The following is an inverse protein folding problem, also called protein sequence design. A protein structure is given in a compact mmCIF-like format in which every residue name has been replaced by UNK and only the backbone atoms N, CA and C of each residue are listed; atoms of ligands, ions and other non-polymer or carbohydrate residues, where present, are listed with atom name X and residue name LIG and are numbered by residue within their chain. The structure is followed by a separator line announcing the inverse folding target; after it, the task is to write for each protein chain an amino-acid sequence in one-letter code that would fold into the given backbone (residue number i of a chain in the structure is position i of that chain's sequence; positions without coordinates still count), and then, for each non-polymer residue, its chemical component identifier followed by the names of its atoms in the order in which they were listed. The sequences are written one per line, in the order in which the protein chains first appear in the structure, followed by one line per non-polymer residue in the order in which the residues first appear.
data_IF_925058547047
#
_entry.id   IF_925058547047
#
_cell.length_a   1.000
_cell.length_b   1.000
_cell.length_c   1.000
_cell.angle_alpha   90.00
_cell.angle_beta   90.00
_cell.angle_gamma   90.00
#
_symmetry.space_group_name_H-M   'P 1'
#
loop_
_entity.id
_entity.type
_entity.pdbx_description
1 polymer ?
#
# COMPACT_ATOMS: atom_id res chain seq x y z
N UNK A 1 12.89 12.02 -14.35
CA UNK A 1 12.92 13.55 -14.12
C UNK A 1 11.60 13.57 -13.41
N UNK A 2 11.64 14.93 -12.24
CA UNK A 2 10.21 14.75 -11.42
C UNK A 2 9.28 16.04 -12.82
N UNK A 3 8.34 15.58 -12.63
CA UNK A 3 7.13 16.34 -13.32
C UNK A 3 6.19 16.89 -12.40
N UNK A 4 5.57 18.08 -13.18
CA UNK A 4 5.16 19.44 -11.93
C UNK A 4 3.79 18.95 -11.71
N UNK A 5 3.25 18.33 -13.18
CA UNK A 5 1.52 18.42 -13.19
C UNK A 5 1.33 16.83 -13.10
N UNK A 6 0.92 16.97 -11.44
CA UNK A 6 0.82 15.47 -11.19
C UNK A 6 -0.88 15.20 -10.56
N UNK A 7 -1.22 14.26 -10.99
CA UNK A 7 -2.48 14.06 -10.77
C UNK A 7 -2.63 12.70 -9.93
N UNK A 8 -3.30 12.96 -8.90
CA UNK A 8 -3.49 11.05 -8.06
C UNK A 8 -4.94 11.05 -8.24
N UNK A 9 -5.56 10.16 -8.73
CA UNK A 9 -6.94 9.84 -9.01
C UNK A 9 -7.32 8.40 -8.50
N UNK A 10 -7.48 8.84 -6.79
CA UNK A 10 -7.90 7.92 -5.81
C UNK A 10 -9.09 6.89 -5.90
N UNK A 11 -9.36 5.96 -6.19
CA UNK A 11 -10.52 5.09 -5.96
C UNK A 11 -10.03 3.80 -4.99
N UNK A 12 -11.21 3.52 -4.78
CA UNK A 12 -10.43 1.93 -3.19
C UNK A 12 -12.26 1.40 -3.74
N UNK A 13 -11.99 0.01 -4.45
CA UNK A 13 -13.40 -0.14 -4.49
C UNK A 13 -13.42 -1.76 -4.04
N UNK A 14 -14.71 -1.87 -2.93
CA UNK A 14 -15.02 -3.29 -2.60
C UNK A 14 -15.15 -4.46 -3.81
N UNK A 15 -15.00 -5.36 -3.40
CA UNK A 15 -15.30 -6.22 -3.82
C UNK A 15 -16.89 -6.83 -4.76
N UNK A 16 -17.62 -5.97 -4.31
CA UNK A 16 -19.11 -6.08 -4.61
C UNK A 16 -19.24 -4.84 -5.62
N UNK A 17 -18.60 -4.09 -6.32
CA UNK A 17 -18.21 -2.83 -7.06
C UNK A 17 -17.43 -3.36 -8.41
N UNK A 18 -18.05 -3.18 -9.27
CA UNK A 18 -17.48 -3.51 -10.86
C UNK A 18 -16.49 -2.22 -10.66
N UNK A 19 -15.36 -2.61 -11.19
CA UNK A 19 -13.80 -1.77 -11.39
C UNK A 19 -12.94 -1.68 -12.94
N UNK A 20 -13.14 -0.95 -13.52
CA UNK A 20 -12.34 -0.88 -14.44
C UNK A 20 -13.44 -1.05 -15.75
N UNK A 21 -14.82 -1.20 -16.15
CA UNK A 21 -15.68 -2.21 -17.11
C UNK A 21 -15.65 -1.36 -17.79
N UNK A 22 -15.76 0.65 -17.89
CA UNK A 22 -15.75 1.44 -18.32
C UNK A 22 -14.35 2.10 -18.69
N UNK A 23 -13.55 1.76 -18.51
CA UNK A 23 -11.84 2.00 -18.89
C UNK A 23 -11.81 2.24 -20.60
N UNK A 24 -11.53 3.06 -21.32
CA UNK A 24 -11.18 3.14 -22.52
C UNK A 24 -9.64 3.96 -22.70
N UNK A 25 -8.65 3.35 -23.58
CA UNK A 25 -7.55 4.11 -23.33
C UNK A 25 -7.51 5.42 -23.80
N UNK A 26 -8.48 5.25 -25.21
CA UNK A 26 -8.97 7.12 -25.60
C UNK A 26 -9.15 8.00 -24.42
N UNK A 27 -9.89 7.94 -24.13
CA UNK A 27 -10.71 8.58 -23.09
C UNK A 27 -9.83 9.02 -21.96
N UNK A 28 -8.98 8.15 -21.35
CA UNK A 28 -8.54 8.27 -20.84
C UNK A 28 -6.84 9.18 -20.78
N UNK A 29 -5.86 8.61 -21.88
CA UNK A 29 -5.16 9.55 -23.14
C UNK A 29 -5.84 10.84 -23.07
N UNK A 30 -7.11 11.10 -23.80
CA UNK A 30 -7.53 11.99 -23.82
C UNK A 30 -7.76 13.05 -23.01
N UNK A 31 -8.62 12.62 -21.61
CA UNK A 31 -8.41 13.21 -20.57
C UNK A 31 -7.13 14.00 -19.66
N UNK A 32 -6.13 12.78 -20.45
CA UNK A 32 -4.78 13.48 -19.55
C UNK A 32 -4.02 14.64 -20.28
N UNK A 33 -4.26 14.38 -21.65
CA UNK A 33 -3.50 15.44 -22.71
C UNK A 33 -4.81 17.06 -22.39
N UNK A 34 -5.56 16.78 -22.55
CA UNK A 34 -7.02 18.06 -22.01
C UNK A 34 -6.37 18.55 -20.84
N UNK A 35 -6.16 17.72 -19.88
CA UNK A 35 -5.90 18.86 -18.68
C UNK A 35 -4.19 18.98 -18.48
N UNK A 36 -3.06 18.90 -19.22
CA UNK A 36 -1.87 18.71 -19.57
C UNK A 36 -1.33 18.39 -18.37
N UNK A 37 -1.38 16.77 -18.04
CA UNK A 37 -1.25 16.03 -17.02
C UNK A 37 0.36 15.28 -17.12
N UNK A 38 1.46 15.98 -16.75
CA UNK A 38 2.57 15.26 -16.71
C UNK A 38 2.52 13.60 -16.06
N UNK A 39 2.57 13.51 -14.64
CA UNK A 39 2.42 12.61 -14.19
C UNK A 39 0.62 12.22 -13.62
N UNK A 40 0.32 10.87 -13.26
CA UNK A 40 -0.60 10.74 -13.27
C UNK A 40 -0.60 9.28 -12.21
N UNK A 41 -0.98 8.94 -11.09
CA UNK A 41 -0.97 7.88 -10.10
C UNK A 41 -2.02 6.72 -10.43
N UNK A 42 -1.71 5.50 -10.91
CA UNK A 42 -2.18 4.44 -11.25
C UNK A 42 -2.12 3.01 -9.99
N UNK A 43 -3.62 2.24 -9.63
CA UNK A 43 -3.51 1.49 -8.85
C UNK A 43 -3.09 0.17 -9.15
N UNK A 44 -2.08 -0.66 -8.25
CA UNK A 44 -1.62 -1.56 -8.17
C UNK A 44 -2.50 -2.50 -7.02
N UNK A 45 -2.41 -1.72 -5.71
CA UNK A 45 -3.80 -2.49 -4.43
C UNK A 45 -4.41 -1.56 -3.92
N UNK A 46 -5.85 -1.33 -3.71
CA UNK A 46 -6.61 -0.31 -3.10
C UNK A 46 -6.55 -0.69 -1.65
N UNK A 47 -7.53 -0.29 -1.00
CA UNK A 47 -7.56 -0.19 0.68
C UNK A 47 -8.54 -1.45 1.38
N UNK A 48 -8.96 -1.64 0.15
CA UNK A 48 -9.86 -3.55 0.45
C UNK A 48 -8.98 -3.66 0.29
N UNK A 49 -8.03 -4.26 -0.20
CA UNK A 49 -6.60 -5.36 -0.40
C UNK A 49 -6.54 -5.88 -1.52
N UNK A 50 -7.68 -5.67 -2.86
CA UNK A 50 -8.23 -6.34 -3.82
C UNK A 50 -6.46 -5.60 -5.01
N UNK A 51 -6.10 -6.56 -5.73
CA UNK A 51 -5.43 -5.87 -7.05
C UNK A 51 -6.04 -5.65 -7.91
N UNK A 52 -5.43 -4.93 -8.76
CA UNK A 52 -6.29 -4.26 -10.08
C UNK A 52 -5.50 -5.09 -11.57
N UNK A 53 -4.36 -6.34 -10.80
CA UNK A 53 -4.03 -6.73 -12.52
C UNK A 53 -4.24 -8.57 -11.82
N UNK A 54 -3.77 -9.08 -12.65
CA UNK A 54 -3.00 -10.15 -12.23
C UNK A 54 -2.11 -10.57 -11.68
N UNK A 55 -2.24 -11.56 -10.52
CA UNK A 55 -1.12 -11.33 -9.30
C UNK A 55 -0.56 -13.09 -9.08
N UNK A 56 0.47 -13.15 -8.65
CA UNK A 56 0.62 -14.73 -8.07
C UNK A 56 0.79 -14.85 -6.47
N UNK A 57 1.20 -13.17 -6.38
CA UNK A 57 1.49 -12.83 -4.58
C UNK A 57 -0.45 -12.76 -4.21
N UNK A 58 -0.78 -11.96 -4.54
CA UNK A 58 -2.22 -11.28 -3.84
C UNK A 58 -3.21 -12.26 -4.06
N UNK A 59 -4.45 -11.24 -4.49
CA UNK A 59 -5.69 -12.32 -5.16
C UNK A 59 -6.38 -10.59 -6.23
N UNK A 60 -6.41 -10.49 -7.56
CA UNK A 60 -6.89 -9.80 -8.43
C UNK A 60 -8.35 -9.48 -7.64
N UNK A 61 -9.15 -8.69 -8.11
CA UNK A 61 -10.62 -8.12 -7.88
C UNK A 61 -11.48 -8.52 -8.39
N UNK A 62 -12.63 -9.28 -8.00
CA UNK A 62 -13.39 -10.38 -8.33
C UNK A 62 -14.20 -10.04 -9.52
N UNK A 63 -14.09 -8.53 -9.77
CA UNK A 63 -15.46 -7.79 -10.82
C UNK A 63 -14.05 -7.25 -11.72
N UNK A 64 -13.09 -7.74 -11.64
CA UNK A 64 -11.39 -7.04 -12.58
C UNK A 64 -11.71 -8.44 -13.47
N UNK A 65 -12.06 -8.64 -15.04
CA UNK A 65 -11.66 -9.27 -15.65
C UNK A 65 -10.11 -9.35 -17.10
N UNK A 66 -9.30 -8.28 -16.50
CA UNK A 66 -8.26 -7.81 -17.37
C UNK A 66 -7.36 -7.20 -16.65
N UNK A 67 -6.19 -6.65 -17.12
CA UNK A 67 -5.05 -5.86 -16.88
C UNK A 67 -5.25 -4.77 -16.62
N UNK A 68 -6.20 -3.81 -15.62
CA UNK A 68 -6.32 -2.76 -15.73
C UNK A 68 -4.88 -2.09 -15.17
N UNK A 69 -4.15 -2.33 -14.56
CA UNK A 69 -2.75 -1.26 -14.13
C UNK A 69 -2.32 -1.64 -15.40
N UNK A 70 -1.56 -3.08 -15.84
CA UNK A 70 -1.10 -2.64 -17.57
C UNK A 70 -1.73 -1.88 -18.53
N UNK A 71 -2.95 -1.69 -18.31
CA UNK A 71 -3.37 -0.99 -19.71
C UNK A 71 -3.41 0.39 -19.41
N UNK A 72 -3.33 0.89 -17.73
CA UNK A 72 -3.23 2.33 -17.48
C UNK A 72 -1.52 2.60 -18.16
N UNK A 73 -1.06 1.66 -17.56
CA UNK A 73 0.52 1.93 -18.00
C UNK A 73 1.08 2.42 -19.01
N UNK A 74 0.30 1.38 -19.79
CA UNK A 74 0.63 1.08 -21.40
C UNK A 74 0.12 2.97 -22.08
N UNK A 75 -1.47 3.29 -21.77
CA UNK A 75 -1.88 4.38 -21.91
C UNK A 75 -0.98 5.56 -21.78
N UNK A 76 -0.39 5.78 -20.56
CA UNK A 76 0.24 6.68 -19.87
C UNK A 76 2.17 6.30 -20.48
N UNK A 77 2.29 5.63 -20.81
CA UNK A 77 3.61 5.19 -21.64
C UNK A 77 3.54 5.92 -23.10
N UNK A 78 2.47 5.72 -23.92
CA UNK A 78 2.54 5.94 -25.62
C UNK A 78 2.40 7.73 -25.48
N UNK A 79 1.85 8.19 -24.50
CA UNK A 79 1.93 10.09 -24.49
C UNK A 79 2.64 10.50 -23.70
N UNK A 80 3.45 9.70 -22.88
CA UNK A 80 5.35 10.25 -22.19
C UNK A 80 4.20 10.83 -21.30
N UNK A 81 3.40 10.40 -20.31
CA UNK A 81 3.30 10.65 -19.26
C UNK A 81 3.35 9.88 -18.07
N UNK A 82 4.06 10.25 -17.09
CA UNK A 82 4.58 9.35 -16.08
C UNK A 82 3.34 8.33 -15.35
N UNK A 83 3.70 7.65 -14.71
CA UNK A 83 2.52 6.51 -14.34
C UNK A 83 3.28 6.17 -12.87
N UNK A 84 3.79 6.77 -11.91
CA UNK A 84 3.94 6.15 -10.70
C UNK A 84 2.89 4.77 -10.30
N UNK A 85 3.39 3.79 -9.27
CA UNK A 85 1.84 2.92 -9.33
C UNK A 85 1.43 2.84 -7.77
N UNK A 86 0.95 3.00 -7.22
CA UNK A 86 0.05 3.19 -6.05
C UNK A 86 -0.38 2.07 -5.45
N UNK A 87 0.33 1.26 -4.21
CA UNK A 87 0.16 0.36 -3.57
C UNK A 87 -0.44 0.69 -1.81
N UNK A 88 -1.72 0.79 -1.56
CA UNK A 88 -1.99 1.06 -0.24
C UNK A 88 -1.29 -0.27 0.59
N UNK A 89 -0.50 0.66 1.66
CA UNK A 89 0.48 -0.03 2.48
C UNK A 89 0.43 -0.22 3.82
N UNK A 90 -0.42 0.65 4.50
CA UNK A 90 -1.27 1.04 5.95
C UNK A 90 -2.52 -0.36 6.18
N UNK A 91 -3.10 0.26 4.75
CA UNK A 91 -4.54 -0.66 5.10
C UNK A 91 -4.67 -1.70 3.73
N UNK A 92 -5.29 -3.12 4.43
CA UNK A 92 -5.49 -3.77 3.80
C UNK A 92 -6.70 -4.82 3.95
N UNK A 93 -8.00 -4.37 4.01
CA UNK A 93 -8.85 -5.16 4.99
C UNK A 93 -9.39 -6.72 4.66
N UNK A 94 -9.00 -6.90 3.44
CA UNK A 94 -9.03 -8.11 2.97
C UNK A 94 -7.69 -8.96 3.90
N UNK A 95 -6.99 -8.82 4.47
CA UNK A 95 -5.49 -9.22 4.39
C UNK A 95 -5.96 -9.20 6.32
N UNK A 96 -6.69 -7.97 6.81
CA UNK A 96 -6.90 -7.53 8.10
C UNK A 96 -8.14 -9.01 8.85
N UNK A 97 -9.16 -9.20 7.97
CA UNK A 97 -9.90 -10.23 8.08
C UNK A 97 -9.51 -11.53 7.75
N UNK A 98 -8.91 -11.86 6.89
CA UNK A 98 -8.38 -13.04 6.80
C UNK A 98 -6.90 -13.40 8.01
N UNK A 99 -6.24 -12.48 8.23
CA UNK A 99 -5.03 -12.82 9.16
C UNK A 99 -5.05 -11.74 10.63
N UNK A 100 -5.51 -12.44 11.42
CA UNK A 100 -5.58 -11.41 12.90
C UNK A 100 -4.45 -11.35 13.22
N UNK A 101 -3.78 -12.45 13.00
CA UNK A 101 -2.12 -12.50 13.51
C UNK A 101 -1.30 -11.22 12.46
N UNK A 102 -1.62 -10.57 11.81
CA UNK A 102 -1.19 -9.46 10.90
C UNK A 102 -1.75 -7.63 11.57
N UNK A 103 -2.51 -7.72 12.21
CA UNK A 103 -3.58 -6.73 12.71
C UNK A 103 -2.95 -5.49 13.70
N UNK A 104 -3.15 -4.34 13.47
CA UNK A 104 -2.88 -3.33 13.79
C UNK A 104 -3.46 -3.34 15.38
N UNK A 105 -2.97 -3.65 16.55
CA UNK A 105 -3.62 -3.22 17.87
C UNK A 105 -3.38 -1.72 18.30
N UNK A 106 -4.10 -1.22 19.04
CA UNK A 106 -4.36 0.22 19.25
C UNK A 106 -3.89 0.22 20.35
N UNK A 107 -4.50 -0.76 21.70
CA UNK A 107 -4.58 -1.20 22.63
C UNK A 107 -4.22 -2.61 23.36
N UNK A 108 -3.85 -2.23 24.93
CA UNK A 108 -4.19 -3.39 25.47
C UNK A 108 -5.66 -3.99 26.03
N UNK A 109 -6.10 -2.64 26.24
CA UNK A 109 -7.54 -2.75 26.45
C UNK A 109 -8.77 -3.59 25.83
N UNK A 110 -8.80 -4.92 26.13
CA UNK A 110 -10.00 -5.53 25.36
C UNK A 110 -11.22 -4.97 24.39
N UNK A 111 -12.03 -4.21 25.31
CA UNK A 111 -13.11 -3.04 25.19
C UNK A 111 -12.61 -1.92 23.64
N UNK A 112 -11.16 -1.60 23.99
CA UNK A 112 -10.97 -1.01 23.13
C UNK A 112 -10.72 -1.38 21.68
N UNK A 113 -9.86 -2.60 21.89
CA UNK A 113 -9.78 -3.86 20.65
C UNK A 113 -10.76 -3.79 20.06
N UNK A 114 -12.16 -4.14 20.37
CA UNK A 114 -13.20 -4.67 20.05
C UNK A 114 -14.46 -3.41 19.39
N UNK A 115 -13.80 -1.90 20.39
CA UNK A 115 -14.39 -0.89 19.33
C UNK A 115 -13.82 -0.52 18.47
N UNK A 116 -12.45 -0.69 17.89
CA UNK A 116 -11.66 -0.57 17.00
C UNK A 116 -12.03 -1.58 15.86
N UNK A 117 -12.04 -2.77 16.17
CA UNK A 117 -12.42 -4.01 15.32
C UNK A 117 -13.86 -3.97 14.83
N UNK A 118 -14.89 -3.06 15.11
CA UNK A 118 -15.92 -2.65 14.78
C UNK A 118 -16.22 -1.89 14.02
N UNK A 119 -15.26 -0.91 14.68
CA UNK A 119 -15.72 0.88 13.59
C UNK A 119 -15.63 0.50 12.05
N UNK A 120 -16.42 1.26 11.00
CA UNK A 120 -16.48 1.29 9.47
C UNK A 120 -15.84 2.20 9.14
N UNK A 121 -14.38 1.65 9.47
CA UNK A 121 -13.28 2.52 8.63
C UNK A 121 -12.09 1.36 7.93
N UNK A 122 -11.54 1.38 7.15
CA UNK A 122 -10.16 0.56 7.45
C UNK A 122 -9.67 0.57 8.34
N UNK A 123 -8.95 -0.52 8.08
CA UNK A 123 -8.07 -1.06 9.21
C UNK A 123 -6.40 -1.51 8.85
N UNK A 124 -5.24 -0.83 10.09
CA UNK A 124 -4.31 -0.87 9.70
C UNK A 124 -3.83 -2.43 9.97
N UNK A 125 -2.54 -2.53 9.45
CA UNK A 125 -1.87 -3.88 9.78
C UNK A 125 -0.62 -3.23 10.21
N UNK A 126 -0.11 -4.22 11.04
CA UNK A 126 1.08 -4.40 11.88
C UNK A 126 2.18 -4.34 10.79
N UNK A 127 3.32 -3.65 10.31
CA UNK A 127 4.83 -3.70 9.76
C UNK A 127 5.55 -4.43 10.79
N UNK A 128 5.17 -5.11 11.79
CA UNK A 128 6.39 -5.74 12.78
C UNK A 128 5.57 -7.62 12.40
N UNK A 129 4.98 -7.60 11.81
CA UNK A 129 4.66 -9.01 11.39
C UNK A 129 4.73 -9.41 10.16
N UNK A 130 3.98 -10.70 9.33
CA UNK A 130 4.65 -11.22 8.21
C UNK A 130 4.08 -10.22 7.62
N UNK A 131 3.11 -9.40 7.55
CA UNK A 131 2.57 -8.29 6.59
C UNK A 131 3.49 -7.75 5.53
N UNK A 132 4.61 -7.30 6.30
CA UNK A 132 5.45 -6.90 5.85
C UNK A 132 6.53 -7.50 4.58
N UNK A 133 6.59 -8.56 5.12
CA UNK A 133 7.07 -9.55 3.92
C UNK A 133 6.28 -9.78 2.60
N UNK A 134 5.26 -9.68 3.02
CA UNK A 134 3.92 -10.05 1.84
C UNK A 134 3.89 -8.36 0.85
N UNK A 135 3.86 -6.97 1.88
CA UNK A 135 3.69 -6.37 1.38
C UNK A 135 5.25 -6.05 0.30
N UNK A 136 5.98 -6.39 0.72
CA UNK A 136 7.76 -6.14 -0.45
C UNK A 136 7.43 -7.18 -1.42
N UNK A 137 6.56 -8.25 -1.37
CA UNK A 137 6.78 -9.52 -2.44
C UNK A 137 5.81 -8.65 -3.60
N UNK A 138 4.38 -8.21 -3.17
CA UNK A 138 3.90 -7.35 -3.83
C UNK A 138 4.16 -6.03 -4.76
N UNK A 139 5.52 -5.66 -3.83
CA UNK A 139 6.22 -4.66 -4.74
C UNK A 139 6.81 -5.26 -5.86
N UNK A 140 7.74 -6.02 -5.22
CA UNK A 140 8.38 -7.00 -6.18
C UNK A 140 7.70 -7.18 -7.48
N UNK A 141 6.57 -8.14 -6.93
CA UNK A 141 5.77 -8.22 -8.45
C UNK A 141 5.59 -7.25 -9.32
N UNK A 142 5.24 -5.84 -8.68
CA UNK A 142 4.78 -4.68 -9.53
C UNK A 142 6.31 -4.66 -10.13
N UNK A 143 7.07 -4.45 -9.65
CA UNK A 143 8.50 -3.95 -10.35
C UNK A 143 9.04 -4.60 -11.35
N UNK A 144 8.85 -5.84 -11.04
CA UNK A 144 9.18 -6.90 -11.78
C UNK A 144 8.15 -6.94 -13.16
N UNK A 145 6.80 -7.52 -12.75
CA UNK A 145 6.22 -6.95 -14.60
C UNK A 145 6.09 -6.08 -15.28
N UNK A 146 6.13 -4.81 -14.49
CA UNK A 146 5.73 -3.50 -15.08
C UNK A 146 6.57 -2.52 -15.26
N UNK A 147 7.66 -2.72 -14.20
CA UNK A 147 9.20 -1.59 -14.25
C UNK A 147 8.50 -0.41 -14.04
N UNK A 148 7.36 -0.04 -13.11
CA UNK A 148 7.04 1.51 -13.28
C UNK A 148 8.30 2.73 -12.88
N UNK A 149 7.88 3.76 -13.28
CA UNK A 149 8.68 4.98 -12.87
C UNK A 149 8.95 4.59 -11.08
N UNK A 150 8.04 4.85 -10.34
CA UNK A 150 7.67 4.73 -9.53
C UNK A 150 6.82 4.25 -8.65
N UNK A 151 7.13 3.90 -7.22
CA UNK A 151 5.80 3.50 -6.29
C UNK A 151 5.61 4.46 -5.28
N UNK A 152 3.91 4.43 -5.02
CA UNK A 152 3.49 5.14 -4.61
C UNK A 152 3.20 4.44 -3.49
N UNK A 153 3.31 4.17 -1.65
CA UNK A 153 3.35 3.70 -0.90
C UNK A 153 2.40 4.68 0.08
N UNK A 154 0.99 4.05 0.48
CA UNK A 154 0.01 5.37 1.65
C UNK A 154 -0.15 4.55 3.10
N UNK A 155 -0.58 5.52 3.69
CA UNK A 155 -1.24 4.88 4.97
C UNK A 155 0.00 4.77 6.22
N UNK A 156 0.93 5.61 5.88
CA UNK A 156 2.33 5.16 6.57
C UNK A 156 2.75 6.34 7.70
N UNK A 157 3.14 5.90 8.62
CA UNK A 157 3.45 6.46 10.01
C UNK A 157 4.09 5.10 11.07
N UNK A 158 5.02 5.90 11.76
CA UNK A 158 5.36 5.26 13.04
C UNK A 158 3.68 5.34 14.16
N UNK A 159 3.52 3.84 14.38
CA UNK A 159 2.26 3.74 15.21
C UNK A 159 2.57 3.01 16.55
N UNK A 160 2.24 3.57 17.46
CA UNK A 160 2.72 2.75 18.97
C UNK A 160 1.24 1.28 18.23
N UNK A 161 1.91 -0.16 18.25
CA UNK A 161 1.08 -1.09 18.37
C UNK A 161 1.46 -2.04 19.47
N UNK A 162 0.25 -2.59 19.74
CA UNK A 162 0.07 -3.64 21.36
C UNK A 162 -0.14 -5.12 20.80
N UNK A 163 0.01 -5.69 19.20
CA UNK A 163 -0.45 -6.69 18.78
C UNK A 163 0.97 -7.79 19.62
N UNK A 164 0.67 -9.14 19.88
CA UNK A 164 1.72 -9.93 20.79
C UNK A 164 3.05 -9.70 20.26
N UNK A 165 3.13 -9.65 18.70
CA UNK A 165 4.78 -9.43 18.20
C UNK A 165 5.41 -7.94 18.40
N UNK A 166 4.72 -7.40 18.62
CA UNK A 166 5.54 -5.46 19.07
C UNK A 166 5.86 -5.65 20.34
N UNK A 167 4.88 -6.37 21.14
CA UNK A 167 4.79 -6.62 22.74
C UNK A 167 6.28 -7.58 22.84
N UNK A 168 6.15 -8.61 22.67
CA UNK A 168 7.54 -9.68 22.95
C UNK A 168 8.54 -8.99 22.28
N UNK A 169 8.88 -8.33 21.09
CA UNK A 169 9.71 -7.69 20.20
C UNK A 169 10.14 -6.80 21.52
N UNK A 170 9.38 -5.71 22.14
CA UNK A 170 10.24 -4.60 23.34
C UNK A 170 10.62 -5.45 24.24
N UNK A 171 10.01 -6.15 24.67
CA UNK A 171 10.46 -6.50 25.50
C UNK A 171 11.81 -7.55 25.85
N UNK A 172 11.86 -7.98 24.45
CA UNK A 172 13.13 -9.12 23.97
C UNK A 172 14.44 -7.84 24.50
N UNK A 173 14.00 -6.61 23.42
CA UNK A 173 15.29 -5.72 23.52
C UNK A 173 15.36 -4.54 24.68
N UNK A 174 14.55 -5.23 26.03
CA UNK A 174 14.34 -4.51 27.04
C UNK A 174 13.93 -3.28 27.09
N UNK A 175 12.45 -2.88 26.03
CA UNK A 175 11.47 -1.95 26.39
C UNK A 175 10.65 -2.08 27.14
N UNK A 176 10.57 -1.56 27.80
CA UNK A 176 8.76 -1.10 28.69
C UNK A 176 8.02 -1.08 28.01
N UNK A 177 6.70 -1.86 28.38
CA UNK A 177 5.23 -1.48 27.42
C UNK A 177 5.02 -0.50 28.12
N UNK A 178 5.04 -0.35 29.51
CA UNK A 178 4.39 0.83 30.17
C UNK A 178 4.60 1.78 29.97
N UNK A 179 5.89 2.46 29.87
CA UNK A 179 6.85 3.24 29.53
C UNK A 179 6.29 3.92 27.86
N UNK A 180 5.68 5.27 27.99
CA UNK A 180 5.44 5.85 26.79
C UNK A 180 6.69 5.97 25.44
N UNK A 181 7.66 6.49 26.17
CA UNK A 181 8.78 6.89 25.39
C UNK A 181 8.92 5.45 24.61
N UNK A 182 9.41 4.69 25.54
CA UNK A 182 9.67 3.11 25.06
C UNK A 182 8.70 2.31 23.86
N UNK A 183 7.78 2.96 23.59
CA UNK A 183 6.81 2.62 22.70
C UNK A 183 6.64 3.19 21.87
N UNK A 184 6.91 4.68 22.16
CA UNK A 184 7.21 5.35 20.63
C UNK A 184 8.41 5.14 20.28
N UNK A 185 9.85 5.15 20.98
CA UNK A 185 11.02 4.87 20.11
C UNK A 185 11.29 3.46 19.19
N UNK A 186 10.28 2.24 20.05
CA UNK A 186 9.50 0.95 19.35
C UNK A 186 8.96 1.26 18.32
N UNK A 187 7.87 2.08 18.18
CA UNK A 187 7.18 2.34 16.32
C UNK A 187 8.16 3.05 15.54
N UNK A 188 8.95 3.99 16.22
CA UNK A 188 10.12 4.22 15.04
C UNK A 188 10.93 2.90 14.59
N UNK A 189 11.26 2.28 15.22
CA UNK A 189 11.99 1.21 15.35
C UNK A 189 11.23 0.52 13.66
N UNK A 190 9.93 -0.09 13.82
CA UNK A 190 9.51 -0.75 13.15
C UNK A 190 9.30 0.22 12.31
N UNK A 191 8.94 1.56 12.07
CA UNK A 191 9.07 1.97 10.79
C UNK A 191 10.28 2.56 10.27
N UNK A 192 11.13 2.07 10.28
CA UNK A 192 11.97 2.22 9.89
C UNK A 192 12.27 1.01 9.46
N UNK A 193 12.57 -0.29 9.92
CA UNK A 193 12.39 -1.65 9.66
C UNK A 193 11.60 -1.92 7.75
N UNK A 194 10.22 -1.04 8.11
CA UNK A 194 9.09 -0.98 7.25
C UNK A 194 10.10 -0.27 6.11
N UNK A 195 10.89 1.50 6.36
CA UNK A 195 11.34 1.71 5.18
C UNK A 195 12.30 0.87 4.46
N UNK A 196 13.57 0.35 5.68
CA UNK A 196 14.33 -0.49 4.82
C UNK A 196 14.07 -1.51 3.91
N UNK A 197 12.51 -2.26 4.41
CA UNK A 197 12.37 -3.91 3.33
C UNK A 197 11.76 -2.95 2.40
N UNK A 198 10.84 -1.81 2.28
CA UNK A 198 10.35 -1.61 1.10
C UNK A 198 10.84 -0.47 0.19
N UNK A 199 11.99 -0.05 0.43
CA UNK A 199 13.21 0.52 -0.42
C UNK A 199 13.95 -0.49 -0.81
N UNK A 200 14.68 -1.42 0.05
CA UNK A 200 15.21 -2.63 -0.69
C UNK A 200 14.12 -3.91 -1.68
N UNK A 201 13.02 -3.77 -1.84
CA UNK A 201 11.77 -4.45 -2.62
C UNK A 201 12.09 -3.52 -3.76
N UNK A 202 12.00 -2.84 -3.87
CA UNK A 202 12.14 -1.41 -5.29
C UNK A 202 13.57 -1.75 -6.05
N UNK A 203 14.35 -1.33 -4.91
CA UNK A 203 15.56 -0.82 -5.27
C UNK A 203 16.61 -2.14 -5.82
N UNK A 204 16.33 -3.32 -5.39
CA UNK A 204 16.27 -4.65 -6.36
C UNK A 204 16.22 -4.75 -7.56
N UNK A 205 15.45 -3.87 -8.37
CA UNK A 205 14.91 -4.12 -9.84
C UNK A 205 15.03 -2.48 -10.08
N UNK A 206 15.07 -1.47 -9.31
CA UNK A 206 15.32 -0.04 -10.49
C UNK A 206 15.94 0.29 -9.22
N UNK A 207 17.67 1.34 -9.91
CA UNK A 207 17.87 2.08 -9.05
C UNK A 207 17.40 3.81 -9.24
N UNK A 208 16.36 3.82 -10.23
CA UNK A 208 15.65 5.28 -10.56
C UNK A 208 14.80 5.53 -10.53
N UNK A 209 13.92 4.65 -9.98
CA UNK A 209 12.35 4.31 -9.63
C UNK A 209 12.09 5.16 -8.55
N UNK A 210 11.22 6.21 -8.75
CA UNK A 210 10.83 6.86 -7.69
C UNK A 210 10.38 6.07 -6.23
N UNK A 211 10.35 6.37 -4.94
CA UNK A 211 9.85 6.25 -4.03
C UNK A 211 9.17 6.96 -2.76
N UNK A 212 7.84 7.19 -2.73
CA UNK A 212 6.97 7.89 -2.25
C UNK A 212 6.19 7.35 -1.17
N UNK A 213 6.37 7.76 -0.06
CA UNK A 213 5.81 7.37 1.26
C UNK A 213 4.96 8.60 1.62
N UNK A 214 3.32 8.07 1.50
CA UNK A 214 2.60 8.98 2.04
C UNK A 214 2.14 8.71 3.40
N UNK A 215 2.20 9.68 4.36
CA UNK A 215 1.77 9.85 5.34
C UNK A 215 0.12 10.19 5.43
N UNK A 216 -0.70 9.08 6.07
CA UNK A 216 -2.02 9.13 5.85
C UNK A 216 -3.25 10.24 6.95
#
# INVERSE_FOLDING_TARGET
MFRKRQVHLDFHTSEHVPVGNNFSKEQFQSALKAGHVDSVTVFSKCHHGWSYHPTQVNEMHPQLTYDLLGAQLEACKEINVNAPVYISAGYDEKEYLKRPQWRFCPSLEKEKIEEYNNEVHFHLLCFNTGYLDFLCEQIEEVMVKYNPCGIFLDIISPKVCYCEKCVSDMKEIGLDIENEKHRQDFAQIVFNKYLEATNKAVRKHSRTATIFHNAG
#
